data_IF_955691585869
#
_entry.id   IF_955691585869
#
_cell.length_a   1.000
_cell.length_b   1.000
_cell.length_c   1.000
_cell.angle_alpha   90.00
_cell.angle_beta   90.00
_cell.angle_gamma   90.00
#
_symmetry.space_group_name_H-M   'P 1'
#
loop_
_entity.id
_entity.type
_entity.pdbx_description
1 polymer ?
#
# COMPACT_ATOMS: atom_id res chain seq x y z
N UNK A 1 -22.24 7.76 -19.46
CA UNK A 1 -22.73 8.01 -18.30
C UNK A 1 -22.25 7.05 -17.01
N UNK A 2 -21.64 7.35 -16.01
CA UNK A 2 -21.03 6.82 -14.90
C UNK A 2 -21.90 6.69 -14.24
N UNK A 3 -22.16 4.72 -13.61
CA UNK A 3 -22.85 4.10 -13.62
C UNK A 3 -23.17 3.72 -11.70
N UNK A 4 -21.82 3.80 -11.49
CA UNK A 4 -21.52 3.79 -10.06
C UNK A 4 -19.84 4.08 -10.13
N UNK A 5 -19.14 4.33 -8.79
CA UNK A 5 -18.06 4.08 -8.52
C UNK A 5 -17.52 2.95 -7.22
N UNK A 6 -15.90 2.79 -7.31
CA UNK A 6 -15.75 1.90 -6.20
C UNK A 6 -15.10 3.27 -5.35
N UNK A 7 -15.12 3.39 -4.13
CA UNK A 7 -14.81 4.31 -3.24
C UNK A 7 -13.98 3.19 -2.21
N UNK A 8 -12.66 3.83 -2.06
CA UNK A 8 -11.51 3.63 -1.20
C UNK A 8 -11.33 4.55 0.38
N UNK A 9 -11.27 3.85 1.35
CA UNK A 9 -10.89 4.63 2.57
C UNK A 9 -9.62 3.72 3.20
N UNK A 10 -8.69 4.42 3.28
CA UNK A 10 -7.41 4.25 4.07
C UNK A 10 -7.15 4.88 5.21
N UNK A 11 -7.39 4.19 6.42
CA UNK A 11 -6.66 4.49 7.67
C UNK A 11 -5.79 4.51 8.07
N UNK A 12 -4.79 5.70 8.15
CA UNK A 12 -3.37 6.06 8.67
C UNK A 12 -3.27 5.50 10.73
N UNK A 13 -2.10 5.65 10.84
CA UNK A 13 -1.68 4.57 12.50
C UNK A 13 -2.11 6.01 13.13
N UNK A 14 -2.22 7.19 12.53
CA UNK A 14 -3.15 7.68 13.87
C UNK A 14 -4.96 7.74 13.94
N UNK A 15 -5.30 6.95 13.50
CA UNK A 15 -6.70 6.76 13.11
C UNK A 15 -7.38 7.40 12.26
N UNK A 16 -6.87 8.73 11.60
CA UNK A 16 -7.44 9.70 10.14
C UNK A 16 -7.68 8.99 8.95
N UNK A 17 -8.85 9.14 8.02
CA UNK A 17 -8.82 8.01 6.88
C UNK A 17 -8.83 8.98 5.99
N UNK A 18 -8.37 8.82 4.79
CA UNK A 18 -8.16 9.26 3.37
C UNK A 18 -9.02 8.30 2.88
N UNK A 19 -9.57 9.45 1.72
CA UNK A 19 -10.66 8.83 1.22
C UNK A 19 -10.24 9.13 -0.53
N UNK A 20 -10.92 8.42 -1.41
CA UNK A 20 -10.67 8.03 -2.57
C UNK A 20 -11.38 7.48 -3.91
N UNK A 21 -12.22 7.85 -4.48
CA UNK A 21 -12.73 7.37 -5.52
C UNK A 21 -12.68 6.89 -7.18
N UNK A 22 -12.83 5.50 -7.86
CA UNK A 22 -12.44 5.64 -8.90
C UNK A 22 -14.05 5.00 -9.80
N UNK A 23 -14.21 5.83 -10.76
CA UNK A 23 -15.60 5.44 -12.08
C UNK A 23 -15.25 3.82 -12.04
N UNK A 24 -16.50 3.20 -11.83
CA UNK A 24 -16.60 2.38 -12.90
C UNK A 24 -16.08 2.72 -14.71
N UNK A 25 -15.39 1.31 -15.10
CA UNK A 25 -15.92 1.95 -17.14
C UNK A 25 -17.02 1.10 -17.02
N UNK A 26 -17.92 0.77 -16.77
CA UNK A 26 -19.25 0.27 -17.04
C UNK A 26 -19.20 -0.36 -17.76
N UNK A 27 -20.47 -0.76 -18.74
CA UNK A 27 -20.84 -1.43 -19.42
C UNK A 27 -20.61 -0.90 -21.01
N UNK A 28 -19.60 -1.55 -21.62
CA UNK A 28 -19.06 -1.53 -22.84
C UNK A 28 -20.15 -1.24 -23.89
N UNK A 29 -20.59 -0.65 -25.30
CA UNK A 29 -21.59 -0.95 -26.07
C UNK A 29 -21.63 -2.23 -26.73
N UNK A 30 -21.01 -3.05 -26.44
CA UNK A 30 -21.14 -4.92 -26.47
C UNK A 30 -22.00 -5.36 -25.71
N UNK A 31 -22.30 -4.78 -24.44
CA UNK A 31 -23.24 -5.44 -23.10
C UNK A 31 -22.74 -6.03 -22.19
N UNK A 32 -21.16 -6.08 -22.35
CA UNK A 32 -20.22 -6.62 -21.66
C UNK A 32 -19.83 -5.55 -20.48
N UNK A 33 -19.66 -6.20 -19.25
CA UNK A 33 -18.64 -4.90 -17.99
C UNK A 33 -17.61 -5.79 -17.96
N UNK A 34 -16.66 -4.63 -18.50
CA UNK A 34 -15.26 -5.33 -18.39
C UNK A 34 -14.47 -4.11 -17.21
N UNK A 35 -13.62 -5.31 -17.17
CA UNK A 35 -12.65 -4.85 -15.83
C UNK A 35 -11.28 -3.50 -16.37
N UNK A 36 -11.07 -2.51 -15.43
CA UNK A 36 -10.36 -1.87 -15.53
C UNK A 36 -9.21 -1.46 -14.48
N UNK A 37 -7.97 -1.78 -14.99
CA UNK A 37 -7.12 -1.47 -14.37
C UNK A 37 -6.91 -0.13 -13.43
N UNK A 38 -6.97 0.23 -12.60
CA UNK A 38 -6.64 1.73 -11.71
C UNK A 38 -5.13 1.48 -10.44
N UNK A 39 -4.93 2.57 -10.63
CA UNK A 39 -4.00 2.98 -10.03
C UNK A 39 -3.90 4.24 -8.93
N UNK A 40 -3.86 3.56 -7.84
CA UNK A 40 -4.42 4.64 -6.31
C UNK A 40 -3.28 5.55 -6.21
N UNK A 41 -2.16 6.05 -6.98
CA UNK A 41 -1.05 6.90 -6.79
C UNK A 41 -1.18 8.01 -7.21
N UNK A 42 -2.32 8.70 -7.33
CA UNK A 42 -2.37 10.43 -6.94
C UNK A 42 -2.86 10.58 -5.76
N UNK A 43 -3.48 9.63 -4.92
CA UNK A 43 -4.44 9.27 -3.95
C UNK A 43 -3.56 9.03 -2.58
N UNK A 44 -3.14 7.78 -2.97
CA UNK A 44 -3.13 6.90 -1.36
C UNK A 44 -1.33 6.56 -1.65
N UNK A 45 -0.40 7.35 -2.36
CA UNK A 45 0.83 6.85 -2.56
C UNK A 45 1.85 7.50 -1.86
N UNK A 46 1.34 8.49 -0.80
CA UNK A 46 2.44 8.83 0.02
C UNK A 46 1.67 8.49 1.54
N UNK A 47 1.12 7.72 1.98
CA UNK A 47 0.54 7.07 2.77
C UNK A 47 0.37 6.11 3.36
N UNK A 48 1.13 5.95 4.63
CA UNK A 48 1.32 4.44 5.44
C UNK A 48 0.08 4.22 6.03
N UNK A 49 -0.73 3.54 5.23
CA UNK A 49 -2.35 2.90 6.30
C UNK A 49 -2.27 1.83 6.56
N UNK A 50 -2.73 1.92 7.72
CA UNK A 50 -2.73 0.46 8.77
C UNK A 50 -3.81 -0.40 8.49
N UNK A 51 -4.96 0.00 7.32
CA UNK A 51 -6.28 -0.52 7.11
C UNK A 51 -6.63 0.01 5.73
N UNK A 52 -7.18 -0.61 4.79
CA UNK A 52 -8.07 -0.41 3.44
C UNK A 52 -9.34 -0.92 3.50
N UNK A 53 -10.09 -0.25 3.29
CA UNK A 53 -11.18 -0.50 2.60
C UNK A 53 -12.01 -0.35 1.63
N UNK A 54 -12.51 -1.28 0.97
CA UNK A 54 -13.47 -1.00 -0.43
C UNK A 54 -14.88 -1.07 -0.39
N UNK A 55 -15.47 -0.02 -1.11
CA UNK A 55 -16.59 0.04 -1.00
C UNK A 55 -17.15 0.29 -2.64
N UNK A 56 -17.86 -0.32 -2.87
CA UNK A 56 -19.05 -0.05 -4.57
C UNK A 56 -19.89 0.65 -3.80
N UNK A 57 -20.80 1.28 -5.27
CA UNK A 57 -22.02 2.09 -5.12
C UNK A 57 -22.34 2.36 -6.41
N UNK A 58 -23.30 2.34 -6.32
CA UNK A 58 -24.07 2.84 -7.59
C UNK A 58 -24.97 4.27 -7.93
N UNK A 59 -24.79 4.88 -8.98
CA UNK A 59 -25.29 6.16 -8.55
C UNK A 59 -26.88 6.07 -8.85
N UNK A 60 -27.80 6.84 -8.23
CA UNK A 60 -28.97 7.22 -8.35
C UNK A 60 -29.59 8.44 -9.23
N UNK A 61 -31.15 8.51 -9.49
CA UNK A 61 -31.27 9.83 -10.24
C UNK A 61 -30.87 11.07 -9.43
N UNK A 62 -30.75 10.75 -8.21
CA UNK A 62 -29.71 12.60 -7.86
C UNK A 62 -28.18 12.39 -8.21
N UNK A 63 -27.79 11.72 -8.81
CA UNK A 63 -26.67 11.21 -8.67
C UNK A 63 -25.71 10.95 -7.19
N UNK A 64 -25.96 10.74 -6.60
CA UNK A 64 -26.16 9.96 -4.95
C UNK A 64 -25.09 8.77 -5.21
N UNK A 65 -23.95 8.31 -3.88
CA UNK A 65 -23.63 7.04 -4.27
C UNK A 65 -24.34 6.15 -3.41
N UNK A 66 -25.22 5.15 -3.92
CA UNK A 66 -26.32 3.98 -2.89
C UNK A 66 -25.43 3.00 -2.71
N UNK A 67 -25.23 2.71 -1.29
CA UNK A 67 -24.98 1.37 -1.00
C UNK A 67 -24.97 1.09 0.34
N UNK A 68 -25.88 1.83 1.62
CA UNK A 68 -26.27 2.33 2.78
C UNK A 68 -27.55 1.42 3.23
N UNK A 69 -27.96 1.34 4.63
CA UNK A 69 -28.73 1.21 5.19
C UNK A 69 -30.01 1.85 4.38
N UNK A 70 -29.93 3.48 4.77
CA UNK A 70 -30.57 4.30 3.88
C UNK A 70 -31.00 4.34 2.83
N UNK A 71 -30.07 4.17 1.90
CA UNK A 71 -29.82 4.01 0.36
C UNK A 71 -29.35 2.84 0.27
N UNK A 72 -30.23 1.63 -0.07
CA UNK A 72 -30.06 0.28 -0.39
C UNK A 72 -29.57 0.16 -1.93
N UNK A 73 -28.41 -0.71 -2.26
CA UNK A 73 -28.12 -0.65 -3.20
C UNK A 73 -28.96 -1.88 -4.38
N UNK A 74 -29.56 -2.55 -3.46
CA UNK A 74 -30.49 -3.85 -3.39
C UNK A 74 -29.64 -4.97 -4.82
N UNK A 75 -28.57 -5.31 -4.08
CA UNK A 75 -27.08 -5.70 -4.63
C UNK A 75 -26.67 -5.85 -5.86
N UNK A 76 -27.09 -4.50 -6.16
CA UNK A 76 -26.77 -3.92 -7.80
C UNK A 76 -25.38 -2.90 -7.45
N UNK A 77 -24.76 -3.24 -6.02
CA UNK A 77 -23.50 -2.27 -6.20
C UNK A 77 -22.51 -3.34 -5.83
N UNK A 78 -22.40 -4.82 -6.70
CA UNK A 78 -21.70 -5.91 -6.44
C UNK A 78 -20.54 -5.28 -7.32
N UNK A 79 -19.30 -5.85 -7.15
CA UNK A 79 -18.13 -5.51 -7.53
C UNK A 79 -16.90 -6.56 -6.83
N UNK A 80 -16.07 -6.83 -8.16
CA UNK A 80 -14.73 -7.51 -8.10
C UNK A 80 -13.78 -7.28 -8.17
N UNK A 81 -12.44 -7.18 -7.30
CA UNK A 81 -11.08 -6.77 -7.13
C UNK A 81 -10.75 -8.34 -7.55
N UNK A 82 -9.30 -7.93 -8.41
CA UNK A 82 -8.47 -8.74 -8.43
C UNK A 82 -7.12 -8.15 -8.84
N UNK A 83 -5.76 -8.83 -8.72
CA UNK A 83 -4.62 -8.58 -8.88
C UNK A 83 -4.38 -6.88 -8.16
N UNK A 84 -4.55 -7.38 -6.70
CA UNK A 84 -4.55 -6.56 -6.01
C UNK A 84 -2.62 -6.85 -5.57
N UNK A 85 -2.15 -5.48 -6.73
CA UNK A 85 -0.60 -5.47 -6.02
C UNK A 85 -0.89 -4.29 -5.00
N UNK A 86 0.11 -4.25 -4.26
CA UNK A 86 0.63 -3.53 -2.62
C UNK A 86 1.93 -3.65 -2.79
N UNK A 87 2.76 -2.50 -2.72
CA UNK A 87 4.00 -2.03 -2.69
C UNK A 87 4.38 -2.72 -1.19
N UNK A 88 5.30 -3.66 -0.99
CA UNK A 88 5.60 -3.52 0.14
C UNK A 88 6.87 -2.37 0.73
N UNK A 89 6.30 -1.63 1.78
CA UNK A 89 7.44 -0.96 2.11
C UNK A 89 8.37 -1.69 3.11
N UNK A 90 9.68 -1.87 2.97
CA UNK A 90 10.65 -2.22 3.95
C UNK A 90 10.55 -1.68 4.87
N UNK A 91 10.13 -2.25 6.15
CA UNK A 91 9.95 -1.42 7.58
C UNK A 91 11.75 -0.58 7.82
N UNK A 92 11.45 0.47 8.40
CA UNK A 92 12.28 1.62 9.11
C UNK A 92 13.43 0.32 9.61
N UNK A 93 12.94 -1.10 10.15
CA UNK A 93 13.69 -1.36 11.03
C UNK A 93 14.78 -2.24 10.36
N UNK A 94 14.54 -3.27 9.42
CA UNK A 94 14.99 -3.71 8.35
C UNK A 94 16.39 -3.26 7.69
N UNK A 95 16.52 -1.89 7.70
CA UNK A 95 17.56 -0.61 7.17
C UNK A 95 18.11 -0.67 8.35
N UNK A 96 18.00 -0.17 9.99
CA UNK A 96 18.38 -0.37 11.05
C UNK A 96 18.78 -1.93 11.35
N UNK A 97 18.35 -3.01 11.49
CA UNK A 97 19.14 -4.16 11.35
C UNK A 97 20.24 -4.50 10.19
N UNK A 98 19.84 -3.87 9.29
CA UNK A 98 20.67 -4.22 8.31
C UNK A 98 22.36 -3.73 8.81
N UNK A 99 22.28 -2.33 9.14
CA UNK A 99 23.26 -1.25 9.18
C UNK A 99 23.59 -1.71 10.93
N UNK A 100 22.67 -2.05 11.44
CA UNK A 100 23.47 -3.01 13.05
C UNK A 100 24.07 -4.14 12.67
N UNK A 101 23.75 -4.99 11.89
CA UNK A 101 24.33 -6.26 11.14
C UNK A 101 25.84 -6.12 11.21
N UNK A 102 25.95 -4.73 9.93
CA UNK A 102 27.14 -4.66 9.32
C UNK A 102 28.12 -3.55 10.12
N UNK A 103 27.16 -2.81 11.34
CA UNK A 103 28.46 -2.43 12.10
C UNK A 103 28.90 -3.50 12.98
N UNK A 104 28.03 -4.62 13.55
CA UNK A 104 28.81 -5.56 14.09
C UNK A 104 29.92 -6.24 13.77
N UNK A 105 29.59 -6.29 12.48
CA UNK A 105 30.97 -7.38 11.55
C UNK A 105 32.20 -6.20 11.36
N UNK A 106 31.81 -4.74 11.25
CA UNK A 106 33.02 -3.93 10.74
C UNK A 106 33.82 -4.16 12.11
N UNK A 107 32.80 -3.91 13.74
CA UNK A 107 33.87 -3.57 14.76
C UNK A 107 34.65 -5.00 14.96
N UNK A 108 33.65 -6.05 14.52
CA UNK A 108 34.57 -7.54 15.10
C UNK A 108 35.93 -7.24 13.98
N UNK A 109 35.72 -6.97 12.62
CA UNK A 109 36.99 -6.93 11.94
C UNK A 109 38.42 -6.04 12.56
N UNK A 110 37.58 -5.25 12.73
CA UNK A 110 38.66 -4.14 13.93
C UNK A 110 39.48 -4.40 14.50
N UNK A 111 38.98 -5.30 15.84
CA UNK A 111 39.36 -6.33 16.47
C UNK A 111 39.97 -7.49 15.99
N UNK A 112 40.07 -7.98 15.27
CA UNK A 112 41.29 -8.98 14.12
C UNK A 112 42.53 -8.69 14.02
N UNK A 113 42.57 -7.25 13.54
CA UNK A 113 43.78 -6.31 12.98
C UNK A 113 44.28 -6.07 14.35
N UNK A 114 44.01 -5.82 15.29
CA UNK A 114 45.21 -5.36 17.23
C UNK A 114 46.14 -6.25 16.93
N UNK A 115 46.33 -7.42 16.65
CA UNK A 115 46.53 -8.43 17.48
C UNK A 115 48.31 -8.77 16.29
N UNK A 116 48.25 -8.47 15.34
CA UNK A 116 49.62 -8.53 14.61
C UNK A 116 50.70 -7.53 14.59
N UNK A 117 49.92 -6.39 15.48
CA UNK A 117 51.91 -5.65 15.65
C UNK A 117 52.47 -5.57 16.93
N UNK A 118 52.78 -6.92 17.35
CA UNK A 118 53.29 -7.04 18.86
C UNK A 118 54.33 -8.14 18.10
N UNK A 119 54.72 -8.44 17.23
CA UNK A 119 56.17 -8.98 16.49
C UNK A 119 56.93 -8.70 15.48
N UNK A 120 57.70 -6.94 16.41
CA UNK A 120 59.18 -6.87 15.25
C UNK A 120 60.00 -6.25 15.94
N UNK A 121 60.13 -6.26 17.32
CA UNK A 121 61.22 -6.11 18.29
C UNK A 121 61.88 -7.21 19.00
N UNK A 122 63.08 -8.00 18.14
CA UNK A 122 64.10 -8.82 18.46
C UNK A 122 65.05 -9.28 17.55
N UNK A 123 66.17 -8.66 17.38
CA UNK A 123 67.29 -9.42 16.53
C UNK A 123 68.43 -7.85 16.28
N UNK A 124 69.32 -8.21 17.51
CA UNK A 124 70.72 -8.03 17.03
C UNK A 124 70.99 -6.46 16.74
#
# INVERSE_FOLDING_TARGET
MQWGQLQLSGTLGNGQVINTSLAFPGQGSDGNYHFQSASLLSGFSNYAFTGLTFNACIFNDTGACSNSLDFPAFNQGQFALDNINISAVPEPSTYMLMLAGLGAIGMLSRRRTGKFAASTVQGA
#
